data_IF_546819857751
#
_entry.id   IF_546819857751
#
_cell.length_a   1.000
_cell.length_b   1.000
_cell.length_c   1.000
_cell.angle_alpha   90.00
_cell.angle_beta   90.00
_cell.angle_gamma   90.00
#
_symmetry.space_group_name_H-M   'P 1'
#
loop_
_entity.id
_entity.type
_entity.pdbx_description
1 polymer ?
#
# COMPACT_ATOMS: atom_id res chain seq x y z
N UNK A 1 6.71 14.68 -9.39
CA UNK A 1 6.90 13.65 -7.66
C UNK A 1 7.04 14.86 -6.80
N UNK A 2 6.33 15.30 -5.76
CA UNK A 2 6.40 15.63 -4.75
C UNK A 2 7.30 14.86 -3.87
N UNK A 3 8.29 15.68 -3.09
CA UNK A 3 9.23 14.91 -2.16
C UNK A 3 9.68 15.61 -0.75
N UNK A 4 9.71 15.17 0.13
CA UNK A 4 10.48 15.61 1.58
C UNK A 4 11.72 14.92 1.68
N UNK A 5 13.05 15.43 2.11
CA UNK A 5 13.89 14.58 2.16
C UNK A 5 13.87 14.14 3.79
N UNK A 6 13.31 14.38 4.70
CA UNK A 6 13.26 14.48 6.39
C UNK A 6 12.60 12.67 6.29
N UNK A 7 12.47 12.11 5.72
CA UNK A 7 11.29 11.05 5.86
C UNK A 7 12.13 9.60 4.70
N UNK A 8 12.99 8.54 5.93
CA UNK A 8 13.31 7.18 5.19
C UNK A 8 12.30 5.77 5.77
N UNK A 9 13.04 4.76 5.73
CA UNK A 9 12.67 3.71 6.00
C UNK A 9 12.77 3.38 7.27
N UNK A 10 13.45 3.75 8.42
CA UNK A 10 13.31 3.71 9.46
C UNK A 10 11.84 4.55 10.28
N UNK A 11 11.35 6.03 9.73
CA UNK A 11 10.40 6.81 9.94
C UNK A 11 9.11 5.47 9.58
N UNK A 12 9.18 4.99 8.58
CA UNK A 12 7.89 4.28 8.20
C UNK A 12 7.86 2.83 9.01
N UNK A 13 9.09 2.48 9.31
CA UNK A 13 8.81 1.23 10.43
C UNK A 13 8.31 1.56 11.78
N UNK A 14 8.98 3.03 12.29
CA UNK A 14 8.65 3.58 13.59
C UNK A 14 6.77 3.50 13.63
N UNK A 15 6.12 3.92 12.58
CA UNK A 15 4.63 3.80 12.34
C UNK A 15 4.08 2.44 12.30
N UNK A 16 4.96 1.27 11.78
CA UNK A 16 3.93 0.37 11.50
C UNK A 16 4.57 -0.84 12.86
N UNK A 17 5.47 -0.31 13.85
CA UNK A 17 6.06 -0.90 14.93
C UNK A 17 4.86 -0.31 16.34
N UNK A 18 4.12 1.17 15.84
CA UNK A 18 4.07 1.53 16.98
C UNK A 18 2.23 2.26 16.50
N UNK A 19 1.48 2.68 17.88
CA UNK A 19 0.36 2.87 17.46
C UNK A 19 -0.56 3.43 16.33
N UNK A 20 0.67 4.36 15.85
CA UNK A 20 0.28 4.54 14.35
C UNK A 20 -0.88 3.72 13.49
N UNK A 21 0.27 2.31 13.45
CA UNK A 21 -0.11 1.32 12.44
C UNK A 21 -1.10 0.66 12.84
N UNK A 22 -1.53 0.25 14.18
CA UNK A 22 -2.69 -0.21 14.59
C UNK A 22 -3.96 0.69 14.79
N UNK A 23 -3.69 2.22 14.62
CA UNK A 23 -4.86 2.92 14.43
C UNK A 23 -5.60 2.83 12.74
N UNK A 24 -4.39 2.92 11.71
CA UNK A 24 -4.78 2.46 10.28
C UNK A 24 -5.36 1.35 10.09
N UNK A 25 -5.11 -0.26 10.99
CA UNK A 25 -5.55 -1.32 11.08
C UNK A 25 -6.79 -1.22 11.43
N UNK A 26 -7.07 -0.58 12.85
CA UNK A 26 -8.77 -0.28 13.32
C UNK A 26 -9.87 0.49 12.11
N UNK A 27 -9.09 1.51 11.51
CA UNK A 27 -9.27 2.05 10.30
C UNK A 27 -10.08 1.46 9.46
N UNK A 28 -9.41 1.27 8.69
CA UNK A 28 -8.97 0.28 7.36
C UNK A 28 -9.30 -1.09 7.17
N UNK A 29 -9.72 -2.10 8.39
CA UNK A 29 -8.92 -3.21 8.27
C UNK A 29 -7.99 -4.15 8.24
N UNK A 30 -8.01 -5.44 8.36
CA UNK A 30 -6.27 -5.94 8.30
C UNK A 30 -6.02 -5.86 6.81
N UNK A 31 -6.86 -5.33 6.03
CA UNK A 31 -6.30 -4.98 4.51
C UNK A 31 -6.21 -3.27 4.79
N UNK A 32 -5.08 -3.10 5.23
CA UNK A 32 -4.93 -1.25 4.98
C UNK A 32 -4.63 -0.54 4.10
N UNK A 33 -5.58 -0.49 3.59
CA UNK A 33 -5.69 0.61 1.88
C UNK A 33 -6.68 0.76 2.04
N UNK A 34 -6.85 1.80 1.39
CA UNK A 34 -8.42 2.55 0.39
C UNK A 34 -9.17 1.55 -0.55
N UNK A 35 -10.35 1.54 0.46
CA UNK A 35 -11.20 0.37 -0.40
C UNK A 35 -11.15 -1.20 0.14
N UNK A 36 -10.09 -1.29 0.69
CA UNK A 36 -10.08 -2.68 1.26
C UNK A 36 -10.23 -3.99 0.53
N UNK A 37 -11.01 -5.36 1.00
CA UNK A 37 -12.05 -6.00 0.15
C UNK A 37 -12.08 -5.94 -1.47
N UNK A 38 -12.94 -5.07 -2.00
CA UNK A 38 -13.58 -4.19 -2.89
C UNK A 38 -12.48 -3.65 -3.68
N UNK A 39 -11.61 -3.12 -3.17
CA UNK A 39 -10.18 -2.70 -3.88
C UNK A 39 -9.62 -3.89 -4.51
N UNK A 40 -9.12 -4.23 -3.70
CA UNK A 40 -8.17 -5.59 -4.45
C UNK A 40 -9.33 -6.42 -4.77
N UNK A 41 -10.34 -6.96 -4.83
CA UNK A 41 -11.12 -7.14 -5.71
C UNK A 41 -11.13 -7.14 -7.33
N UNK A 42 -11.64 -5.84 -7.49
CA UNK A 42 -11.15 -4.66 -8.24
C UNK A 42 -9.89 -4.55 -9.25
N UNK A 43 -8.29 -4.94 -8.22
CA UNK A 43 -7.51 -4.93 -8.65
C UNK A 43 -6.50 -6.37 -9.37
N UNK A 44 -7.93 -7.07 -8.64
CA UNK A 44 -6.83 -8.87 -8.98
C UNK A 44 -7.61 -9.15 -10.42
N UNK A 45 -8.97 -8.83 -10.39
CA UNK A 45 -10.08 -8.39 -11.53
C UNK A 45 -9.48 -7.95 -13.01
N UNK A 46 -8.78 -6.32 -12.64
CA UNK A 46 -8.02 -5.47 -14.05
C UNK A 46 -6.66 -6.03 -14.02
N UNK A 47 -6.19 -7.09 -13.02
CA UNK A 47 -4.88 -7.61 -13.74
C UNK A 47 -4.96 -8.94 -13.87
N UNK A 48 -5.97 -9.71 -14.01
CA UNK A 48 -6.90 -11.08 -14.48
C UNK A 48 -5.75 -12.17 -13.65
N UNK A 49 -5.66 -11.62 -12.47
CA UNK A 49 -4.65 -12.77 -11.23
C UNK A 49 -5.79 -14.13 -11.49
N UNK A 50 -5.12 -15.31 -11.89
CA UNK A 50 -5.68 -16.32 -12.72
C UNK A 50 -5.33 -17.33 -11.12
N UNK A 51 -6.48 -18.83 -10.66
CA UNK A 51 -5.67 -19.42 -9.56
C UNK A 51 -4.34 -20.55 -10.25
N UNK A 52 -3.86 -21.06 -9.31
CA UNK A 52 -2.79 -21.89 -9.27
C UNK A 52 -1.58 -21.25 -9.67
N UNK A 53 -1.70 -19.80 -9.88
CA UNK A 53 -0.28 -18.99 -9.86
C UNK A 53 -0.01 -18.77 -8.79
N UNK A 54 1.70 -17.99 -8.77
CA UNK A 54 2.23 -17.91 -7.55
C UNK A 54 2.56 -16.31 -7.44
N UNK A 55 2.75 -15.31 -6.68
CA UNK A 55 3.05 -14.07 -6.78
C UNK A 55 4.04 -13.66 -5.48
N UNK A 56 4.49 -12.32 -5.98
CA UNK A 56 5.11 -11.57 -4.71
C UNK A 56 4.77 -10.52 -4.31
N UNK A 57 4.17 -9.79 -2.86
CA UNK A 57 3.82 -9.14 -2.64
C UNK A 57 4.80 -8.18 -2.14
N UNK A 58 5.12 -6.86 -2.42
CA UNK A 58 6.12 -5.89 -2.25
C UNK A 58 5.74 -5.23 -1.05
N UNK A 59 6.00 -4.53 -0.10
CA UNK A 59 5.57 -3.64 1.18
C UNK A 59 3.94 -4.45 1.55
N UNK A 60 4.00 -5.82 1.96
CA UNK A 60 3.51 -6.15 2.01
C UNK A 60 2.58 -6.52 3.24
N UNK A 61 3.07 -5.66 4.33
CA UNK A 61 2.87 -5.47 5.92
C UNK A 61 2.67 -7.02 6.24
N UNK A 62 1.38 -7.05 7.10
CA UNK A 62 1.06 -8.22 8.14
C UNK A 62 0.37 -9.66 7.17
N UNK A 63 0.40 -8.73 5.52
CA UNK A 63 0.15 -10.02 4.73
C UNK A 63 -1.22 -10.21 4.53
N UNK A 64 -1.92 -9.20 4.48
CA UNK A 64 -3.94 -9.73 4.13
C UNK A 64 -4.19 -9.48 3.08
N UNK A 65 -3.18 -8.89 1.88
CA UNK A 65 -3.42 -9.13 0.76
C UNK A 65 -3.09 -10.68 0.02
N UNK A 66 -1.77 -10.79 0.28
CA UNK A 66 -1.44 -12.47 0.25
C UNK A 66 -2.53 -13.13 0.97
N UNK A 67 -3.14 -13.44 1.73
CA UNK A 67 -4.46 -14.08 2.54
C UNK A 67 -5.77 -14.07 1.59
N UNK A 68 -5.82 -12.96 1.34
CA UNK A 68 -6.85 -12.49 0.06
C UNK A 68 -6.63 -13.26 -1.05
N UNK A 69 -5.64 -13.28 -1.89
CA UNK A 69 -5.50 -13.22 -2.78
C UNK A 69 -5.59 -15.15 -2.56
N UNK A 70 -4.86 -15.79 -1.64
CA UNK A 70 -4.70 -17.29 -1.80
C UNK A 70 -5.94 -18.06 -1.63
N UNK A 71 -7.27 -17.23 -0.65
CA UNK A 71 -8.66 -17.36 -0.01
C UNK A 71 -9.42 -17.05 -1.31
N UNK A 72 -9.71 -16.25 -2.67
CA UNK A 72 -10.65 -15.86 -2.57
C UNK A 72 -10.27 -16.00 -3.94
N UNK A 73 -8.61 -15.74 -5.13
CA UNK A 73 -8.29 -15.62 -5.91
C UNK A 73 -7.97 -17.77 -6.58
N UNK A 74 -7.50 -18.15 -5.64
CA UNK A 74 -7.05 -19.15 -5.96
C UNK A 74 -5.39 -19.81 -5.91
N UNK A 75 -4.71 -18.60 -5.55
CA UNK A 75 -3.09 -18.30 -5.51
C UNK A 75 -2.62 -19.78 -5.09
N UNK A 76 -2.03 -19.99 -5.67
CA UNK A 76 -1.11 -21.22 -5.08
C UNK A 76 0.03 -21.20 -4.04
N UNK A 77 0.56 -20.05 -3.77
CA UNK A 77 1.64 -19.63 -2.71
C UNK A 77 1.64 -18.24 -3.27
N UNK A 78 2.26 -17.37 -2.53
CA UNK A 78 2.30 -16.09 -2.59
C UNK A 78 4.25 -15.47 -1.53
N UNK A 79 4.86 -15.16 -1.82
CA UNK A 79 6.06 -14.36 -1.27
C UNK A 79 5.80 -12.85 -0.97
N UNK A 80 5.60 -12.71 0.48
CA UNK A 80 5.67 -11.26 0.61
C UNK A 80 6.82 -10.73 1.00
N UNK A 81 7.08 -9.51 0.59
CA UNK A 81 8.34 -8.85 1.24
C UNK A 81 8.20 -7.59 1.54
N UNK A 82 8.77 -7.37 2.81
CA UNK A 82 8.37 -6.09 4.09
C UNK A 82 9.59 -5.75 4.92
N UNK A 83 9.96 -4.63 4.82
CA UNK A 83 11.25 -4.18 6.01
C UNK A 83 10.79 -4.14 7.30
N UNK A 84 9.32 -3.85 7.65
CA UNK A 84 9.25 -4.10 9.02
C UNK A 84 9.52 -5.41 10.32
N UNK A 85 9.67 -5.67 10.89
CA UNK A 85 9.91 -6.76 11.78
C UNK A 85 8.46 -7.14 12.65
N UNK A 86 7.93 -6.13 12.51
CA UNK A 86 6.70 -5.95 13.86
C UNK A 86 5.30 -6.77 12.97
N UNK A 87 5.34 -6.15 11.40
CA UNK A 87 4.22 -6.81 10.88
C UNK A 87 4.74 -7.99 10.51
N UNK A 88 5.47 -8.28 9.93
CA UNK A 88 6.09 -9.74 9.21
C UNK A 88 6.11 -10.32 10.40
N UNK A 89 6.27 -10.52 11.74
CA UNK A 89 5.90 -11.45 12.63
C UNK A 89 4.24 -11.92 12.68
N UNK A 90 3.81 -10.89 12.96
CA UNK A 90 2.05 -10.36 13.14
C UNK A 90 1.57 -11.40 11.67
N UNK A 91 1.87 -11.09 10.62
CA UNK A 91 1.30 -11.39 9.02
C UNK A 91 1.75 -13.50 9.43
N UNK A 92 2.63 -13.90 9.82
CA UNK A 92 3.54 -15.10 9.91
C UNK A 92 2.29 -15.75 10.91
N UNK A 93 1.71 -15.22 11.91
CA UNK A 93 1.38 -15.75 13.35
C UNK A 93 -0.02 -15.74 12.43
N UNK A 94 -0.70 -14.67 11.66
CA UNK A 94 -2.20 -14.88 11.73
C UNK A 94 -2.06 -16.08 10.11
N UNK A 95 -1.01 -16.04 9.43
CA UNK A 95 -1.24 -17.14 8.81
C UNK A 95 -0.91 -18.50 9.42
N UNK A 96 -0.54 -19.15 10.09
CA UNK A 96 -0.63 -19.82 10.85
C UNK A 96 -2.06 -19.94 11.60
N UNK A 97 -2.43 -19.11 12.37
CA UNK A 97 -4.24 -19.62 12.75
C UNK A 97 -5.31 -19.75 11.74
N UNK A 98 -4.86 -19.33 10.32
CA UNK A 98 -5.84 -19.09 9.17
C UNK A 98 -5.44 -20.33 8.86
N UNK A 99 -4.50 -21.12 9.07
CA UNK A 99 -3.81 -22.30 8.13
C UNK A 99 -3.42 -22.37 6.63
N UNK A 100 -3.03 -21.27 7.02
CA UNK A 100 -1.93 -20.59 5.26
C UNK A 100 0.16 -20.69 5.27
N UNK A 101 0.16 -20.95 6.30
CA UNK A 101 1.40 -21.15 6.52
C UNK A 101 2.38 -22.00 5.57
N UNK A 102 1.90 -22.85 5.23
CA UNK A 102 2.55 -23.70 3.90
C UNK A 102 2.35 -23.16 2.75
N UNK A 103 1.57 -21.90 2.28
CA UNK A 103 1.11 -21.16 1.08
C UNK A 103 1.59 -19.67 1.01
N UNK A 104 2.14 -19.35 2.34
CA UNK A 104 2.50 -18.22 2.59
C UNK A 104 3.51 -17.86 3.13
N UNK A 105 4.93 -16.69 2.07
CA UNK A 105 5.69 -16.93 3.52
C UNK A 105 6.29 -15.51 3.03
N UNK A 106 7.22 -14.88 4.32
CA UNK A 106 7.23 -13.65 4.25
C UNK A 106 8.94 -13.71 4.54
N UNK A 107 9.35 -12.20 3.76
CA UNK A 107 11.14 -12.06 4.05
C UNK A 107 11.36 -10.79 4.26
N UNK A 108 11.72 -10.45 5.19
CA UNK A 108 12.19 -9.21 5.84
C UNK A 108 13.27 -8.67 5.32
N UNK A 109 13.25 -8.16 4.49
CA UNK A 109 14.19 -7.34 3.09
C UNK A 109 13.67 -6.04 3.09
N UNK A 110 14.30 -4.91 2.13
CA UNK A 110 14.24 -3.57 1.48
C UNK A 110 13.90 -4.46 0.30
N UNK A 111 12.09 -3.82 0.18
CA UNK A 111 11.84 -3.88 -1.10
C UNK A 111 12.22 -3.87 -2.47
N UNK A 112 13.52 -2.46 -2.41
CA UNK A 112 14.51 -2.14 -3.46
C UNK A 112 15.28 -3.19 -3.91
N UNK A 113 15.65 -4.21 -2.49
CA UNK A 113 16.89 -5.06 -2.92
C UNK A 113 16.34 -5.97 -1.85
N UNK A 114 15.16 -7.15 -2.32
CA UNK A 114 14.98 -7.95 -1.67
C UNK A 114 15.61 -9.61 -1.75
N UNK A 115 16.56 -9.71 -2.29
CA UNK A 115 17.62 -10.44 -2.44
C UNK A 115 16.81 -12.41 -2.82
N UNK A 116 15.82 -11.76 -3.15
CA UNK A 116 14.98 -13.25 -3.62
C UNK A 116 15.66 -13.57 -5.37
N UNK A 117 15.55 -14.39 -6.32
CA UNK A 117 15.52 -15.59 -7.11
C UNK A 117 14.57 -14.36 -8.11
N UNK A 118 14.81 -13.76 -9.14
CA UNK A 118 14.57 -13.45 -10.38
C UNK A 118 13.32 -14.10 -11.05
N UNK A 119 12.36 -13.44 -11.70
CA UNK A 119 12.05 -14.05 -12.61
C UNK A 119 11.22 -15.70 -12.49
N UNK A 120 10.83 -15.75 -11.34
CA UNK A 120 9.97 -16.62 -11.06
C UNK A 120 8.45 -16.55 -10.27
N UNK A 121 8.21 -15.41 -10.32
CA UNK A 121 6.40 -15.19 -9.77
C UNK A 121 5.82 -14.87 -11.29
N UNK A 122 4.47 -15.37 -11.45
CA UNK A 122 3.53 -15.16 -12.49
C UNK A 122 2.99 -13.52 -12.44
N UNK A 123 3.25 -12.94 -10.88
CA UNK A 123 2.68 -11.75 -10.99
C UNK A 123 3.68 -11.21 -9.62
N UNK A 124 3.87 -9.52 -9.59
CA UNK A 124 3.93 -9.03 -8.34
C UNK A 124 2.97 -7.85 -7.91
N UNK A 125 2.74 -7.47 -6.86
CA UNK A 125 1.39 -7.18 -6.33
C UNK A 125 1.82 -5.95 -5.04
N UNK A 126 0.96 -5.07 -4.75
CA UNK A 126 0.86 -3.91 -3.97
C UNK A 126 -0.25 -3.50 -3.64
N UNK A 127 -0.44 -3.07 -2.87
CA UNK A 127 -1.82 -2.17 -2.12
C UNK A 127 -1.65 -0.73 -1.08
N UNK A 128 -1.36 0.05 -1.54
CA UNK A 128 -1.41 1.83 -0.86
C UNK A 128 0.00 1.60 0.00
N UNK A 129 1.12 0.88 -0.17
CA UNK A 129 2.20 0.79 0.29
C UNK A 129 3.18 1.27 -0.33
N UNK A 130 3.13 1.47 -1.63
CA UNK A 130 4.44 1.92 -2.44
C UNK A 130 4.81 3.20 -2.11
N UNK A 131 3.91 4.39 -1.95
CA UNK A 131 3.96 5.52 -1.26
C UNK A 131 5.27 5.90 -0.25
N UNK A 132 5.10 5.05 0.64
CA UNK A 132 6.68 4.67 1.54
C UNK A 132 7.52 4.51 1.28
N UNK A 133 8.12 4.17 0.12
CA UNK A 133 9.16 3.50 -0.58
C UNK A 133 9.91 5.00 -1.20
N UNK A 134 11.35 5.02 -0.68
CA UNK A 134 11.76 6.51 -1.15
C UNK A 134 12.87 6.52 -2.59
N UNK A 135 12.79 4.89 -3.12
CA UNK A 135 13.26 5.00 -4.42
C UNK A 135 12.23 4.00 -5.21
N UNK A 136 11.13 4.38 -5.54
CA UNK A 136 10.02 4.04 -6.54
C UNK A 136 11.15 3.80 -7.74
N UNK A 137 11.78 4.02 -8.22
CA UNK A 137 12.37 3.69 -9.77
C UNK A 137 13.03 2.47 -9.29
N UNK A 138 13.87 1.92 -7.88
CA UNK A 138 14.74 0.73 -7.84
C UNK A 138 13.56 0.11 -7.47
N UNK A 139 12.33 -0.02 -6.73
CA UNK A 139 11.15 -0.61 -6.32
C UNK A 139 10.22 -1.17 -7.30
N UNK A 140 10.25 -0.60 -8.23
CA UNK A 140 9.45 -1.16 -10.09
C UNK A 140 10.55 -1.49 -10.39
N UNK A 141 11.90 -1.62 -10.23
CA UNK A 141 13.16 -2.23 -10.91
C UNK A 141 13.22 -3.91 -10.81
N UNK A 142 12.77 -3.69 -9.16
CA UNK A 142 12.71 -5.01 -8.47
C UNK A 142 11.46 -5.57 -8.38
N UNK A 143 10.40 -5.44 -8.88
CA UNK A 143 9.35 -6.00 -9.21
C UNK A 143 9.29 -6.26 -10.67
N UNK A 144 9.87 -5.36 -11.65
CA UNK A 144 10.00 -6.16 -12.91
C UNK A 144 10.95 -7.23 -12.82
N UNK A 145 12.12 -7.17 -11.98
CA UNK A 145 13.28 -8.11 -11.82
C UNK A 145 12.72 -9.57 -11.68
N UNK A 146 11.83 -9.46 -10.42
CA UNK A 146 11.04 -11.08 -9.56
C UNK A 146 9.91 -11.43 -10.55
N UNK A 147 9.22 -10.89 -11.12
CA UNK A 147 8.39 -11.39 -12.58
C UNK A 147 9.00 -11.68 -13.64
N UNK A 148 8.33 -13.31 -14.08
CA UNK A 148 9.00 -13.48 -15.52
C UNK A 148 8.30 -12.82 -16.52
N UNK A 149 8.66 -13.10 -17.69
CA UNK A 149 8.67 -12.34 -19.16
C UNK A 149 6.83 -12.69 -19.16
N UNK A 150 6.36 -12.03 -19.76
CA UNK A 150 4.87 -12.04 -19.89
C UNK A 150 3.95 -11.92 -18.35
N UNK A 151 4.25 -12.00 -17.67
CA UNK A 151 3.78 -11.95 -15.96
C UNK A 151 3.40 -10.36 -15.78
N UNK A 152 2.17 -10.47 -14.95
CA UNK A 152 2.05 -9.20 -14.38
C UNK A 152 2.42 -8.52 -13.08
N UNK A 153 2.61 -6.94 -13.14
CA UNK A 153 2.83 -5.69 -12.26
C UNK A 153 1.29 -5.42 -11.65
N UNK A 154 0.99 -5.83 -10.76
CA UNK A 154 -0.43 -4.76 -9.99
C UNK A 154 -0.74 -4.41 -9.16
N UNK A 155 -0.88 -3.09 -8.79
CA UNK A 155 -0.90 -2.08 -7.52
C UNK A 155 -1.65 -1.34 -7.86
N UNK A 156 -2.06 -0.88 -6.27
CA UNK A 156 -2.67 0.30 -6.25
C UNK A 156 -1.78 1.36 -5.03
N UNK A 157 -1.89 2.72 -5.38
CA UNK A 157 -1.17 3.39 -4.39
C UNK A 157 -1.89 4.98 -4.40
N UNK A 158 -1.11 5.78 -3.49
CA UNK A 158 -1.49 6.89 -2.74
C UNK A 158 -0.36 7.88 -4.05
N UNK A 159 -1.28 8.89 -4.89
CA UNK A 159 -0.90 9.60 -6.26
C UNK A 159 -1.20 10.87 -5.90
N UNK A 160 -0.46 11.78 -6.20
CA UNK A 160 -0.89 13.22 -6.20
C UNK A 160 -2.31 13.15 -7.74
N UNK A 161 -3.08 13.66 -7.39
CA UNK A 161 -4.33 13.78 -8.49
C UNK A 161 -4.09 15.36 -9.52
N UNK A 162 -4.92 15.34 -10.41
CA UNK A 162 -4.35 16.49 -11.37
C UNK A 162 -4.96 17.31 -11.26
N UNK A 163 -5.30 18.06 -9.55
CA UNK A 163 -5.48 19.29 -9.57
C UNK A 163 -3.70 19.99 -8.98
N UNK A 164 -2.97 18.97 -8.78
CA UNK A 164 -1.52 18.73 -7.83
C UNK A 164 -1.35 19.41 -6.66
N UNK A 165 -0.66 19.05 -5.65
CA UNK A 165 -0.42 19.61 -4.49
C UNK A 165 0.89 21.03 -4.41
N UNK A 166 0.36 21.72 -4.06
CA UNK A 166 1.16 22.74 -3.55
C UNK A 166 2.50 22.85 -2.83
N UNK A 167 3.36 23.16 -2.80
CA UNK A 167 4.34 22.66 -2.08
C UNK A 167 4.29 22.33 -0.89
N UNK A 168 3.33 23.64 -0.12
CA UNK A 168 3.15 23.62 1.43
C UNK A 168 1.90 22.58 1.76
N UNK A 169 1.02 22.19 0.90
CA UNK A 169 0.24 21.43 1.41
C UNK A 169 0.76 19.65 0.88
N UNK A 170 1.90 19.94 0.44
CA UNK A 170 2.61 18.52 0.11
C UNK A 170 3.52 18.09 0.98
N UNK A 171 4.49 19.54 1.58
CA UNK A 171 4.89 18.98 2.53
C UNK A 171 4.01 18.82 3.69
N UNK A 172 3.31 19.11 4.37
CA UNK A 172 2.10 18.82 5.37
C UNK A 172 1.43 17.17 5.36
N UNK A 173 1.15 17.33 3.90
CA UNK A 173 0.32 15.96 4.07
C UNK A 173 1.59 14.72 3.96
N UNK A 174 2.76 14.85 3.28
CA UNK A 174 4.14 13.82 3.56
C UNK A 174 4.43 13.82 4.80
N UNK A 175 4.42 14.66 5.53
CA UNK A 175 5.13 14.44 6.88
C UNK A 175 3.69 13.99 7.90
N UNK A 176 2.42 14.40 7.67
CA UNK A 176 1.43 13.06 8.12
C UNK A 176 1.26 12.28 7.97
N UNK A 177 1.83 11.67 6.97
CA UNK A 177 1.62 10.35 6.21
C UNK A 177 2.77 9.43 5.97
N UNK A 178 4.21 10.29 6.84
CA UNK A 178 5.60 9.28 6.78
C UNK A 178 5.67 9.04 5.06
N UNK A 179 5.16 9.52 3.96
CA UNK A 179 5.48 9.42 2.67
C UNK A 179 6.84 10.45 2.50
N UNK A 180 8.03 9.41 2.02
CA UNK A 180 8.59 10.33 1.78
C UNK A 180 8.67 11.25 0.50
N UNK A 181 7.98 10.72 -0.39
CA UNK A 181 7.75 11.14 -1.89
C UNK A 181 5.90 10.98 -2.24
N UNK A 182 5.48 11.34 -2.83
CA UNK A 182 4.15 10.80 -3.90
C UNK A 182 4.63 11.30 -5.29
N UNK A 183 3.70 10.24 -6.34
CA UNK A 183 3.85 10.31 -7.44
C UNK A 183 2.82 10.28 -7.83
N UNK A 184 2.99 11.04 -9.62
CA UNK A 184 0.94 10.97 -10.18
C UNK A 184 1.03 9.36 -10.75
N UNK A 185 -0.17 9.67 -11.79
CA UNK A 185 -0.30 8.48 -12.37
C UNK A 185 0.51 8.27 -13.57
N UNK A 186 0.81 9.33 -14.46
CA UNK A 186 1.97 9.41 -15.25
C UNK A 186 3.62 9.34 -15.01
N UNK A 187 3.78 9.54 -13.90
CA UNK A 187 5.12 9.23 -13.30
C UNK A 187 5.50 7.75 -12.90
N UNK A 188 4.16 6.96 -12.75
CA UNK A 188 4.34 5.55 -12.53
C UNK A 188 3.77 4.51 -13.87
N UNK A 189 3.10 5.39 -14.61
CA UNK A 189 3.78 5.07 -15.61
C UNK A 189 4.61 4.50 -16.15
N UNK A 190 5.52 6.13 -16.62
CA UNK A 190 7.00 6.07 -17.24
C UNK A 190 7.85 5.10 -16.29
N UNK A 191 8.09 5.19 -15.07
CA UNK A 191 8.65 4.04 -14.57
C UNK A 191 8.45 2.24 -14.77
N UNK A 192 7.34 2.29 -15.29
CA UNK A 192 6.83 0.84 -15.21
C UNK A 192 7.38 0.69 -16.70
N UNK A 193 6.90 1.61 -17.69
CA UNK A 193 7.88 1.71 -19.31
C UNK A 193 9.27 1.31 -19.37
N UNK A 194 9.51 2.63 -18.08
CA UNK A 194 11.45 2.39 -18.20
C UNK A 194 11.80 1.22 -17.89
N UNK A 195 11.30 -0.19 -16.96
CA UNK A 195 11.77 -1.46 -16.79
C UNK A 195 11.13 -2.38 -17.34
N UNK A 196 10.83 -1.60 -18.79
CA UNK A 196 10.67 -2.97 -19.57
C UNK A 196 9.19 -3.45 -19.45
N UNK A 197 7.78 -2.60 -19.20
CA UNK A 197 6.66 -3.43 -18.81
C UNK A 197 5.73 -2.44 -19.96
N UNK A 198 4.63 -3.75 -20.46
CA UNK A 198 3.92 -2.92 -21.15
C UNK A 198 2.94 -2.38 -20.18
N UNK A 199 2.38 -1.03 -20.09
CA UNK A 199 1.04 -0.19 -19.36
C UNK A 199 0.10 -0.84 -19.76
N UNK A 200 -1.11 -1.82 -19.28
CA UNK A 200 -2.55 -2.15 -19.52
C UNK A 200 -3.52 -1.13 -18.88
N UNK A 201 -3.17 -0.76 -17.69
CA UNK A 201 -3.76 0.41 -17.23
C UNK A 201 -3.16 1.15 -15.84
N UNK A 202 -3.15 2.53 -16.34
CA UNK A 202 -2.74 3.41 -15.55
C UNK A 202 -4.52 4.54 -14.81
N UNK A 203 -4.81 4.06 -13.86
CA UNK A 203 -6.34 4.93 -13.50
C UNK A 203 -6.34 5.44 -12.28
N UNK A 204 -6.88 6.53 -11.75
CA UNK A 204 -8.12 7.06 -10.70
C UNK A 204 -9.05 6.10 -10.54
N UNK A 205 -8.74 5.65 -9.04
CA UNK A 205 -9.79 4.42 -9.08
C UNK A 205 -11.12 5.14 -8.08
N UNK A 206 -11.01 6.77 -8.24
CA UNK A 206 -12.21 7.31 -7.65
C UNK A 206 -12.79 6.97 -6.24
N UNK A 207 -12.23 6.30 -5.49
CA UNK A 207 -12.28 5.82 -4.56
C UNK A 207 -11.98 6.69 -3.07
N UNK A 208 -11.01 7.05 -3.67
CA UNK A 208 -10.33 7.84 -2.36
C UNK A 208 -11.14 8.90 -1.55
N UNK A 209 -11.60 9.63 -1.52
CA UNK A 209 -12.49 10.79 -1.21
C UNK A 209 -13.73 10.57 -0.60
N UNK A 210 -14.68 9.13 -1.12
CA UNK A 210 -15.48 8.75 -0.42
C UNK A 210 -15.15 7.72 0.95
N UNK A 211 -13.46 7.21 0.54
CA UNK A 211 -13.10 6.44 1.85
C UNK A 211 -12.59 7.01 2.51
N UNK A 212 -11.76 8.58 2.44
CA UNK A 212 -11.46 9.14 3.25
C UNK A 212 -12.97 9.90 4.32
N UNK A 213 -14.01 10.28 3.62
CA UNK A 213 -15.65 10.51 4.61
C UNK A 213 -15.91 9.08 5.42
N UNK A 214 -15.90 8.40 4.92
CA UNK A 214 -16.34 6.84 5.76
C UNK A 214 -15.29 6.87 7.10
N UNK A 215 -14.18 6.64 6.42
CA UNK A 215 -12.74 6.43 7.98
C UNK A 215 -12.92 8.00 8.70
N UNK A 216 -13.29 8.76 8.45
CA UNK A 216 -13.39 10.08 9.62
C UNK A 216 -14.62 9.97 9.99
N UNK A 217 -16.13 9.58 9.39
CA UNK A 217 -16.68 8.91 9.98
C UNK A 217 -17.31 7.81 11.24
N UNK A 218 -16.42 7.00 10.52
CA UNK A 218 -16.02 5.59 11.92
C UNK A 218 -15.30 6.40 13.23
N UNK A 219 -14.32 7.00 13.04
CA UNK A 219 -13.27 7.51 13.89
C UNK A 219 -14.25 8.71 14.83
N UNK A 220 -15.20 9.06 14.63
CA UNK A 220 -16.08 9.99 14.77
C UNK A 220 -17.26 9.72 15.82
N UNK A 221 -17.71 8.27 15.34
CA UNK A 221 -18.66 7.28 15.64
C UNK A 221 -18.52 6.30 16.72
N UNK A 222 -18.26 4.93 15.91
CA UNK A 222 -18.10 3.86 17.05
C UNK A 222 -16.67 3.43 16.85
N UNK A 223 -15.39 4.03 16.45
CA UNK A 223 -14.16 3.99 16.77
C UNK A 223 -13.34 4.77 17.69
N UNK A 224 -13.97 5.83 18.64
CA UNK A 224 -13.27 6.49 18.73
C UNK A 224 -13.44 6.75 20.06
N UNK A 225 -13.33 5.55 20.92
CA UNK A 225 -13.21 5.08 21.86
C UNK A 225 -12.10 4.23 21.80
N UNK A 226 -12.32 3.17 20.66
CA UNK A 226 -10.81 2.04 20.86
C UNK A 226 -9.54 2.83 20.02
N UNK A 227 -10.00 3.97 19.51
CA UNK A 227 -8.91 5.07 18.93
C UNK A 227 -8.09 5.71 19.76
N UNK A 228 -8.88 5.92 20.94
CA UNK A 228 -8.36 6.82 21.92
C UNK A 228 -7.43 5.62 22.80
N UNK A 229 -8.31 4.55 23.54
CA UNK A 229 -7.31 3.48 23.79
C UNK A 229 -5.99 2.76 23.22
N UNK A 230 -5.99 3.42 22.11
CA UNK A 230 -4.72 2.64 21.35
C UNK A 230 -3.69 4.38 21.49
N UNK A 231 -4.45 5.21 21.30
CA UNK A 231 -3.08 6.40 21.67
C UNK A 231 -3.27 6.52 23.13
N UNK A 232 -3.15 5.64 23.91
CA UNK A 232 -3.25 5.94 25.38
C UNK A 232 -4.23 7.21 26.19
N UNK A 233 -5.29 7.55 25.14
CA UNK A 233 -6.29 8.61 26.11
C UNK A 233 -6.26 10.11 25.86
N UNK A 234 -4.99 9.89 25.20
CA UNK A 234 -3.92 11.41 24.87
C UNK A 234 -4.92 12.35 23.68
N UNK A 235 -5.95 12.95 24.46
CA UNK A 235 -6.91 13.76 23.81
C UNK A 235 -6.36 15.29 22.60
N UNK A 236 -5.37 15.97 23.38
CA UNK A 236 -4.14 16.71 22.21
C UNK A 236 -4.16 15.87 21.07
N UNK A 237 -3.68 14.50 21.25
CA UNK A 237 -3.27 13.76 20.22
C UNK A 237 -4.01 13.47 18.77
N UNK A 238 -5.61 12.91 19.67
CA UNK A 238 -6.95 12.73 19.18
C UNK A 238 -7.22 13.67 18.49
N UNK A 239 -7.06 15.35 18.70
CA UNK A 239 -7.18 16.63 17.85
C UNK A 239 -6.59 16.69 16.99
N UNK A 240 -5.23 16.79 17.06
CA UNK A 240 -4.26 16.92 16.01
C UNK A 240 -4.13 16.11 15.09
N UNK A 241 -4.28 14.70 15.27
CA UNK A 241 -4.68 14.13 14.26
C UNK A 241 -5.88 14.01 13.18
N UNK A 242 -6.84 14.51 14.25
CA UNK A 242 -8.29 15.01 13.25
C UNK A 242 -8.19 16.05 12.33
N UNK A 243 -7.07 17.22 13.07
CA UNK A 243 -6.92 18.13 12.09
C UNK A 243 -6.42 17.88 10.87
N UNK A 244 -5.08 16.93 10.77
CA UNK A 244 -4.21 16.18 9.57
C UNK A 244 -5.47 15.30 9.05
N UNK A 245 -6.72 14.47 9.65
CA UNK A 245 -7.33 13.89 8.38
C UNK A 245 -8.40 14.78 7.90
N UNK A 246 -8.94 15.78 8.56
CA UNK A 246 -9.49 16.70 7.65
C UNK A 246 -8.71 17.78 6.77
N UNK A 247 -7.50 17.77 7.03
CA UNK A 247 -6.71 18.63 5.65
C UNK A 247 -6.52 17.81 4.67
N UNK A 248 -6.92 16.15 5.18
CA UNK A 248 -6.05 15.55 4.21
C UNK A 248 -7.61 14.79 2.96
N UNK A 249 -8.93 15.54 4.00
CA UNK A 249 -9.96 15.15 3.69
C UNK A 249 -10.30 16.11 2.34
N UNK A 250 -10.07 17.63 2.58
CA UNK A 250 -10.24 18.58 2.04
C UNK A 250 -9.24 18.53 0.50
N UNK A 251 -8.15 18.15 0.49
CA UNK A 251 -7.02 17.84 -0.47
C UNK A 251 -7.72 16.59 -1.37
N UNK A 252 -8.26 15.61 -0.91
CA UNK A 252 -8.93 14.14 -1.47
C UNK A 252 -10.13 14.79 -2.59
N UNK A 253 -11.27 15.79 -1.86
CA UNK A 253 -12.23 16.48 -2.49
C UNK A 253 -11.92 17.37 -3.89
N UNK A 254 -10.80 18.12 -3.13
CA UNK A 254 -9.98 19.17 -4.46
C UNK A 254 -10.06 18.48 -5.22
N UNK A 255 -9.14 16.89 -5.09
CA UNK A 255 -8.72 16.21 -6.98
C UNK A 255 -7.50 16.36 -6.16
N UNK A 256 -6.95 16.86 -5.32
CA UNK A 256 -5.28 16.89 -5.59
C UNK A 256 -4.36 15.56 -4.54
N UNK A 257 -5.49 14.75 -3.95
CA UNK A 257 -4.96 13.27 -4.08
C UNK A 257 -5.62 12.60 -3.90
N UNK A 258 -5.36 11.05 -5.05
CA UNK A 258 -6.41 10.11 -5.03
C UNK A 258 -5.64 8.94 -5.10
N UNK A 259 -6.47 7.65 -5.74
CA UNK A 259 -5.57 6.15 -5.34
C UNK A 259 -5.52 6.06 -6.79
N UNK A 260 -4.55 5.38 -7.43
CA UNK A 260 -4.11 5.09 -8.81
C UNK A 260 -4.00 3.35 -8.69
N UNK A 261 -3.99 3.04 -9.75
CA UNK A 261 -4.33 1.91 -10.14
C UNK A 261 -3.45 1.82 -11.24
N UNK A 262 -2.84 0.40 -10.84
CA UNK A 262 -1.98 0.03 -12.25
C UNK A 262 -1.69 -1.45 -12.63
N UNK A 263 -1.81 -1.40 -13.69
CA UNK A 263 -1.73 -2.74 -14.46
C UNK A 263 -0.52 -3.03 -15.45
N UNK A 264 0.42 -3.67 -15.52
CA UNK A 264 1.19 -3.89 -16.42
C UNK A 264 1.97 -5.31 -16.25
N UNK A 265 2.28 -6.02 -17.98
CA UNK A 265 3.16 -6.58 -17.82
C UNK A 265 4.32 -6.39 -18.69
N UNK A 266 5.35 -7.25 -17.75
CA UNK A 266 6.84 -7.73 -18.42
C UNK A 266 6.85 -8.27 -19.74
N UNK A 267 7.58 -7.18 -20.42
CA UNK A 267 7.97 -7.55 -21.75
C UNK A 267 9.27 -9.03 -21.85
#
# INVERSE_FOLDING_TARGET
>A
MKKIDAIGLKDVQGVYSGPEGDLWELVMGEQIHIGGFASSMDLAEKANIIAGSHGMDLCCCNGAGMRFLVRFRGVAGMQGVDATKTVVDRGRERCVQEGLADKIRFTLADVCCSGLAGAKADFAWGEDAWCYVVDKSRLIAEAARLVRRGGTIAFTDWVEGPAGLTDKEAERFLRFMKFPNIQDIKGYRGLLEANGCMVLRAEDTGRFAPHVDLYLNMLNMQLTYDALKIIGFKQDLMKAMGEEMKSMQQLAHAGKIAQGLFVATKK
#
